data_IF_396520851831
#
_entry.id   IF_396520851831
#
_cell.length_a   1.000
_cell.length_b   1.000
_cell.length_c   1.000
_cell.angle_alpha   90.00
_cell.angle_beta   90.00
_cell.angle_gamma   90.00
#
_symmetry.space_group_name_H-M   'P 1'
#
loop_
_entity.id
_entity.type
_entity.pdbx_description
1 polymer ?
#
# COMPACT_ATOMS: atom_id res chain seq x y z
N UNK A 1 77.42 -12.58 -20.97
CA UNK A 1 76.20 -12.28 -21.19
C UNK A 1 75.25 -13.65 -20.74
N UNK A 2 75.03 -13.41 -19.60
CA UNK A 2 73.99 -13.93 -18.67
C UNK A 2 72.67 -13.72 -18.24
N UNK A 3 72.45 -12.86 -18.26
CA UNK A 3 71.04 -12.22 -17.77
C UNK A 3 70.15 -12.10 -18.73
N UNK A 4 70.25 -11.77 -19.90
CA UNK A 4 69.07 -11.28 -20.61
C UNK A 4 68.87 -12.23 -21.28
N UNK A 5 68.98 -13.43 -21.57
CA UNK A 5 68.86 -14.76 -22.16
C UNK A 5 68.02 -15.55 -21.47
N UNK A 6 68.12 -15.32 -20.02
CA UNK A 6 67.22 -16.07 -18.54
C UNK A 6 65.82 -15.29 -18.77
N UNK A 7 65.78 -13.90 -19.27
CA UNK A 7 64.53 -13.40 -19.28
C UNK A 7 63.39 -13.73 -20.30
N UNK A 8 64.15 -13.77 -21.46
CA UNK A 8 63.69 -14.22 -22.95
C UNK A 8 63.07 -15.97 -22.80
N UNK A 9 63.59 -16.19 -22.17
CA UNK A 9 63.15 -18.03 -21.71
C UNK A 9 62.23 -18.12 -20.85
N UNK A 10 62.40 -17.30 -20.13
CA UNK A 10 61.08 -17.96 -18.95
C UNK A 10 59.98 -16.82 -19.46
N UNK A 11 60.22 -15.48 -20.07
CA UNK A 11 58.56 -14.65 -20.63
C UNK A 11 57.87 -15.59 -21.09
N UNK A 12 57.73 -16.93 -22.20
CA UNK A 12 56.93 -17.33 -21.80
C UNK A 12 56.14 -18.07 -21.11
N UNK A 13 56.80 -18.38 -19.65
CA UNK A 13 55.87 -18.71 -18.42
C UNK A 13 55.06 -18.03 -17.84
N UNK A 14 56.05 -16.71 -17.79
CA UNK A 14 55.46 -15.49 -16.90
C UNK A 14 53.72 -15.08 -17.97
N UNK A 15 54.31 -15.51 -19.23
CA UNK A 15 52.94 -14.42 -20.15
C UNK A 15 51.77 -15.98 -19.81
N UNK A 16 52.05 -17.36 -19.67
CA UNK A 16 51.19 -18.25 -19.63
C UNK A 16 50.67 -18.17 -18.19
N UNK A 17 51.50 -17.64 -16.91
CA UNK A 17 51.31 -17.65 -15.77
C UNK A 17 49.49 -16.61 -15.79
N UNK A 18 50.16 -15.53 -16.20
CA UNK A 18 48.99 -14.19 -16.55
C UNK A 18 47.98 -14.78 -17.14
N UNK A 19 48.12 -14.88 -18.07
CA UNK A 19 47.04 -15.42 -19.09
C UNK A 19 46.04 -17.06 -17.95
N UNK A 20 46.72 -17.70 -17.19
CA UNK A 20 45.53 -18.19 -16.16
C UNK A 20 45.43 -17.26 -15.31
N UNK A 21 45.98 -16.74 -14.70
CA UNK A 21 45.78 -16.03 -13.91
C UNK A 21 44.07 -15.09 -13.98
N UNK A 22 44.24 -14.65 -14.96
CA UNK A 22 43.04 -13.86 -15.63
C UNK A 22 41.77 -14.44 -15.88
N UNK A 23 41.66 -15.99 -16.30
CA UNK A 23 41.26 -16.98 -16.63
C UNK A 23 40.86 -17.10 -15.26
N UNK A 24 41.51 -17.62 -14.10
CA UNK A 24 40.96 -17.85 -13.25
C UNK A 24 40.22 -16.43 -12.16
N UNK A 25 40.77 -15.50 -12.52
CA UNK A 25 40.14 -14.04 -12.40
C UNK A 25 38.76 -14.10 -12.22
N UNK A 26 38.26 -14.44 -14.21
CA UNK A 26 36.79 -14.30 -14.72
C UNK A 26 36.42 -15.49 -13.99
N UNK A 27 36.59 -16.70 -14.38
CA UNK A 27 35.80 -17.95 -13.91
C UNK A 27 35.60 -17.94 -12.18
N UNK A 28 37.01 -17.58 -11.08
CA UNK A 28 37.04 -17.79 -9.26
C UNK A 28 36.07 -16.49 -9.05
N UNK A 29 36.36 -15.34 -10.03
CA UNK A 29 35.47 -14.02 -9.70
C UNK A 29 34.32 -14.01 -9.45
N UNK A 30 34.04 -15.35 -10.49
CA UNK A 30 31.90 -15.55 -10.87
C UNK A 30 31.81 -16.59 -9.59
N UNK A 31 32.49 -17.62 -9.31
CA UNK A 31 32.40 -18.73 -8.57
C UNK A 31 32.36 -18.19 -6.75
N UNK A 32 33.48 -17.69 -6.71
CA UNK A 32 34.11 -17.39 -5.54
C UNK A 32 33.78 -16.11 -4.97
N UNK A 33 33.08 -14.67 -5.72
CA UNK A 33 32.08 -14.01 -5.66
C UNK A 33 30.64 -14.65 -5.49
N UNK A 34 30.51 -15.85 -5.05
CA UNK A 34 28.88 -16.60 -4.54
C UNK A 34 28.63 -16.06 -3.00
N UNK A 35 28.73 -15.14 -2.65
CA UNK A 35 27.80 -14.72 -1.37
C UNK A 35 26.24 -15.25 -1.44
N UNK A 36 26.64 -16.65 -0.92
CA UNK A 36 25.25 -17.44 -0.04
C UNK A 36 24.10 -16.82 -0.55
N UNK A 37 23.76 -17.36 -2.22
CA UNK A 37 22.04 -17.50 -2.78
C UNK A 37 21.79 -18.61 -2.49
N UNK A 38 22.10 -19.62 -1.83
CA UNK A 38 21.30 -20.69 -1.83
C UNK A 38 20.45 -20.85 -0.27
N UNK A 39 21.08 -20.46 0.56
CA UNK A 39 20.23 -19.87 1.81
C UNK A 39 19.97 -18.87 2.63
N UNK A 40 19.72 -17.21 1.92
CA UNK A 40 19.09 -16.55 1.75
C UNK A 40 18.41 -16.20 0.59
N UNK A 41 17.30 -16.70 0.99
CA UNK A 41 15.75 -15.89 -0.07
C UNK A 41 16.38 -14.74 0.73
N UNK A 42 16.24 -13.75 -0.38
CA UNK A 42 16.61 -12.30 -0.46
C UNK A 42 14.95 -12.39 0.04
N UNK A 43 14.34 -12.00 1.52
CA UNK A 43 13.43 -11.82 1.45
C UNK A 43 12.90 -9.79 0.91
N UNK A 44 13.33 -9.56 -0.01
CA UNK A 44 12.77 -7.97 -0.39
C UNK A 44 12.02 -7.99 -0.30
N UNK A 45 10.62 -8.33 0.50
CA UNK A 45 9.12 -8.36 -0.05
C UNK A 45 9.60 -6.75 1.55
N UNK A 46 8.17 -5.98 0.84
CA UNK A 46 8.07 -4.66 1.76
C UNK A 46 6.75 -5.33 2.78
N UNK A 47 5.79 -6.23 2.26
CA UNK A 47 5.50 -7.23 3.16
C UNK A 47 4.67 -8.34 2.28
N UNK A 48 3.38 -8.77 2.68
CA UNK A 48 2.67 -9.74 2.11
C UNK A 48 0.84 -9.71 2.95
N UNK A 49 -0.02 -9.73 1.21
CA UNK A 49 -1.25 -9.58 1.60
C UNK A 49 -1.77 -10.60 0.53
N UNK A 50 -2.91 -11.63 1.36
CA UNK A 50 -2.70 -12.62 0.85
C UNK A 50 -2.42 -13.99 0.39
N UNK A 51 -1.19 -14.15 1.20
CA UNK A 51 -0.04 -14.99 0.55
C UNK A 51 0.70 -14.36 -0.63
N UNK A 52 0.35 -13.16 -1.19
CA UNK A 52 1.02 -12.37 -2.37
C UNK A 52 2.06 -11.24 -1.75
N UNK A 53 3.03 -11.51 -2.03
CA UNK A 53 4.39 -10.58 -1.62
C UNK A 53 4.36 -9.58 -2.09
N UNK A 54 4.53 -8.34 -1.69
CA UNK A 54 5.12 -7.11 -2.31
C UNK A 54 6.06 -6.80 -2.40
N UNK A 55 7.26 -7.34 -3.33
CA UNK A 55 8.22 -6.95 -3.24
C UNK A 55 8.83 -5.43 -3.40
N UNK A 56 9.91 -5.13 -2.87
CA UNK A 56 10.73 -3.82 -2.90
C UNK A 56 11.01 -3.51 -4.15
N UNK A 57 11.36 -3.68 -5.38
CA UNK A 57 11.26 -3.51 -6.66
C UNK A 57 9.88 -2.75 -6.72
N UNK A 58 8.99 -3.63 -6.76
CA UNK A 58 7.77 -3.07 -7.42
C UNK A 58 7.19 -1.92 -6.56
N UNK A 59 7.33 -1.87 -5.44
CA UNK A 59 6.86 -0.86 -4.55
C UNK A 59 8.00 -0.01 -5.09
N UNK A 60 8.94 0.33 -5.19
CA UNK A 60 10.08 1.48 -5.56
C UNK A 60 9.81 1.93 -6.52
N UNK A 61 9.02 1.27 -7.70
CA UNK A 61 8.89 1.54 -8.99
C UNK A 61 7.58 2.49 -9.17
N UNK A 62 6.47 1.84 -8.18
CA UNK A 62 5.24 2.77 -8.14
C UNK A 62 5.39 3.64 -7.24
N UNK A 63 6.45 3.90 -6.03
CA UNK A 63 6.66 4.74 -5.63
C UNK A 63 7.11 6.06 -6.52
N UNK A 64 7.96 5.70 -7.24
CA UNK A 64 8.70 6.63 -8.25
C UNK A 64 7.97 7.27 -9.07
N UNK A 65 7.08 6.62 -9.52
CA UNK A 65 5.57 6.75 -10.50
C UNK A 65 5.16 7.64 -9.75
N UNK A 66 4.71 7.69 -8.57
CA UNK A 66 4.19 8.37 -7.76
C UNK A 66 4.17 9.86 -7.55
N UNK A 67 6.24 10.04 -7.33
CA UNK A 67 7.12 11.21 -7.16
C UNK A 67 6.52 12.19 -8.35
N UNK A 68 6.84 11.31 -9.84
CA UNK A 68 7.02 11.89 -10.85
C UNK A 68 5.60 12.64 -11.19
N UNK A 69 4.41 12.04 -10.93
CA UNK A 69 3.00 12.26 -10.89
C UNK A 69 3.34 13.88 -10.12
N UNK A 70 3.50 13.62 -8.54
CA UNK A 70 3.97 14.66 -7.86
C UNK A 70 4.08 15.96 -8.31
N UNK A 71 5.63 15.90 -9.00
CA UNK A 71 6.40 16.53 -9.47
C UNK A 71 5.59 17.82 -10.38
N UNK A 72 4.88 16.71 -11.59
CA UNK A 72 3.89 17.18 -12.51
C UNK A 72 3.38 18.03 -12.20
N UNK A 73 2.29 17.89 -11.38
CA UNK A 73 1.04 18.67 -10.44
C UNK A 73 1.95 19.79 -10.34
N UNK A 74 3.19 19.92 -9.05
CA UNK A 74 3.42 21.05 -8.38
C UNK A 74 4.42 21.67 -8.47
N UNK A 75 4.57 21.28 -9.43
CA UNK A 75 5.98 21.69 -10.45
C UNK A 75 6.90 22.19 -9.52
N UNK A 76 7.46 21.11 -8.73
CA UNK A 76 8.41 21.28 -7.53
C UNK A 76 8.74 19.38 -7.52
N UNK A 77 9.47 19.07 -6.82
CA UNK A 77 9.71 17.69 -6.15
C UNK A 77 9.25 17.62 -5.04
N UNK A 78 9.12 16.53 -4.01
CA UNK A 78 8.16 16.32 -2.89
C UNK A 78 9.30 16.20 -1.62
N UNK A 79 8.66 17.28 -1.06
CA UNK A 79 9.46 17.10 0.48
C UNK A 79 9.37 16.25 1.52
N UNK A 80 9.65 16.04 2.64
CA UNK A 80 10.32 15.11 3.48
C UNK A 80 8.76 14.98 3.85
N UNK A 81 7.85 15.44 4.57
CA UNK A 81 6.48 15.33 4.38
C UNK A 81 5.45 14.97 3.17
N UNK A 82 5.60 14.95 2.07
CA UNK A 82 5.15 14.67 0.87
C UNK A 82 5.66 13.24 0.47
N UNK A 83 6.51 13.37 1.03
CA UNK A 83 7.09 11.86 0.47
C UNK A 83 6.64 10.82 1.61
N UNK A 84 6.40 11.12 2.56
CA UNK A 84 5.72 10.19 3.88
C UNK A 84 4.17 9.66 3.22
N UNK A 85 3.69 10.73 2.90
CA UNK A 85 2.16 10.43 2.17
C UNK A 85 2.13 9.83 0.48
N UNK A 86 2.91 10.42 -0.34
CA UNK A 86 3.23 9.06 -0.97
C UNK A 86 3.73 7.67 -0.81
N UNK A 87 4.74 7.28 0.16
CA UNK A 87 5.08 6.02 0.46
C UNK A 87 3.72 5.39 0.96
N UNK A 88 2.46 6.24 1.83
CA UNK A 88 1.71 5.71 2.11
C UNK A 88 0.85 5.56 1.56
N UNK A 89 0.60 6.49 0.59
CA UNK A 89 -0.50 6.16 -0.72
C UNK A 89 -0.35 5.09 -1.93
N UNK A 90 0.96 5.06 -2.07
CA UNK A 90 1.51 3.86 -2.74
C UNK A 90 1.35 2.53 -1.86
N UNK A 91 2.13 2.30 -0.78
CA UNK A 91 1.36 1.07 -0.17
C UNK A 91 -0.35 1.12 -0.23
N UNK A 92 -1.20 1.68 0.09
CA UNK A 92 -2.25 1.79 0.33
C UNK A 92 -2.88 1.21 -1.28
N UNK A 93 -2.06 1.29 -2.26
CA UNK A 93 -2.61 0.95 -3.75
C UNK A 93 -2.30 -0.49 -4.16
N UNK A 94 -0.74 -0.74 -3.78
CA UNK A 94 -0.83 -1.82 -4.27
C UNK A 94 -1.30 -2.70 -2.96
N UNK A 95 -1.59 -2.54 -1.57
CA UNK A 95 -2.35 -3.26 -1.19
C UNK A 95 -4.01 -3.55 -1.26
N UNK A 96 -4.29 -2.15 -2.09
CA UNK A 96 -5.71 -2.31 -2.46
C UNK A 96 -5.66 -3.41 -4.07
N UNK A 97 -4.62 -3.20 -4.55
CA UNK A 97 -4.57 -3.95 -6.24
C UNK A 97 -4.10 -5.49 -5.36
N UNK A 98 -3.60 -5.91 -4.49
CA UNK A 98 -3.25 -7.46 -3.94
C UNK A 98 -4.64 -8.14 -3.26
N UNK A 99 -5.22 -7.05 -2.63
CA UNK A 99 -6.65 -7.60 -1.95
C UNK A 99 -8.03 -7.56 -3.10
N UNK A 100 -7.91 -7.25 -3.82
CA UNK A 100 -9.11 -6.69 -4.87
C UNK A 100 -8.41 -8.22 -6.08
N UNK A 101 -7.79 -8.09 -6.35
CA UNK A 101 -7.31 -8.94 -7.72
C UNK A 101 -8.36 -10.27 -8.06
N UNK A 102 -7.55 -11.11 -6.95
CA UNK A 102 -8.20 -12.10 -6.56
C UNK A 102 -9.49 -12.63 -6.78
N UNK A 103 -10.32 -11.76 -6.56
CA UNK A 103 -11.95 -11.00 -6.07
C UNK A 103 -12.49 -10.73 -7.30
N UNK A 104 -11.51 -9.82 -8.60
CA UNK A 104 -12.13 -9.65 -9.86
C UNK A 104 -11.94 -11.05 -10.39
N UNK A 105 -10.65 -11.37 -10.39
CA UNK A 105 -10.28 -13.15 -11.15
C UNK A 105 -11.85 -13.85 -10.91
N UNK A 106 -11.86 -14.02 -9.13
CA UNK A 106 -12.74 -15.22 -9.11
C UNK A 106 -13.90 -15.28 -9.98
N UNK A 107 -14.48 -13.53 -10.03
CA UNK A 107 -15.83 -13.43 -10.30
C UNK A 107 -16.00 -12.85 -11.90
N UNK A 108 -15.15 -13.42 -12.46
CA UNK A 108 -14.38 -12.91 -14.12
C UNK A 108 -14.62 -11.30 -14.32
N UNK A 109 -14.64 -10.63 -13.46
CA UNK A 109 -14.80 -8.90 -13.48
C UNK A 109 -13.56 -8.63 -14.72
N UNK A 110 -14.20 -8.13 -15.75
CA UNK A 110 -12.70 -7.31 -16.72
C UNK A 110 -13.45 -6.15 -17.22
N UNK A 111 -12.08 -5.68 -18.00
CA UNK A 111 -13.09 -4.17 -18.84
C UNK A 111 -12.69 -4.89 -20.10
N UNK A 112 -13.76 -5.46 -21.18
CA UNK A 112 -13.61 -5.78 -22.63
C UNK A 112 -13.21 -4.43 -23.19
N UNK A 113 -12.44 -4.65 -24.49
CA UNK A 113 -12.05 -3.75 -25.05
C UNK A 113 -12.84 -2.59 -26.31
N UNK A 114 -13.89 -3.30 -25.99
CA UNK A 114 -15.09 -2.19 -26.67
C UNK A 114 -15.61 -1.03 -25.33
N UNK A 115 -15.63 -1.56 -24.28
CA UNK A 115 -15.57 -0.96 -22.73
C UNK A 115 -14.62 -0.14 -22.72
N UNK A 116 -13.17 -0.14 -22.64
CA UNK A 116 -12.34 0.09 -22.52
C UNK A 116 -12.23 1.93 -23.60
N UNK A 117 -12.85 1.51 -24.86
CA UNK A 117 -13.08 2.37 -25.86
C UNK A 117 -14.22 3.59 -25.32
N UNK A 118 -15.46 2.78 -24.90
CA UNK A 118 -16.70 3.71 -24.82
C UNK A 118 -16.27 4.96 -23.33
N UNK A 119 -14.89 3.91 -22.55
CA UNK A 119 -14.66 4.94 -21.30
C UNK A 119 -13.96 5.58 -21.41
N UNK A 120 -12.80 6.02 -22.95
CA UNK A 120 -11.93 6.85 -23.03
C UNK A 120 -11.82 7.80 -23.94
N UNK A 121 -13.13 7.20 -24.97
CA UNK A 121 -13.53 8.08 -26.24
C UNK A 121 -14.87 7.94 -26.68
N UNK A 122 -15.62 7.03 -26.25
CA UNK A 122 -17.31 6.50 -26.47
C UNK A 122 -18.03 7.78 -25.80
N UNK A 123 -19.15 6.99 -25.09
CA UNK A 123 -20.61 8.38 -24.57
C UNK A 123 -20.00 7.69 -23.25
N UNK A 124 -19.86 6.98 -22.38
CA UNK A 124 -19.87 6.46 -20.81
C UNK A 124 -18.34 7.04 -20.61
N UNK A 125 -17.51 8.41 -20.70
CA UNK A 125 -16.32 8.63 -20.47
C UNK A 125 -15.85 8.22 -18.71
N UNK A 126 -15.25 7.67 -18.67
CA UNK A 126 -14.18 7.55 -17.48
C UNK A 126 -14.17 8.92 -16.43
N UNK A 127 -14.88 8.54 -15.05
CA UNK A 127 -15.03 10.16 -14.34
C UNK A 127 -13.67 10.64 -14.11
N UNK A 128 -12.33 10.29 -14.18
CA UNK A 128 -11.26 10.47 -14.06
C UNK A 128 -10.74 11.31 -15.18
N UNK A 129 -11.26 10.99 -16.51
CA UNK A 129 -10.79 11.70 -17.97
C UNK A 129 -12.18 12.64 -17.88
N UNK A 130 -13.37 12.73 -17.63
CA UNK A 130 -13.90 13.65 -17.52
C UNK A 130 -14.02 15.06 -16.48
N UNK A 131 -13.20 14.87 -15.39
CA UNK A 131 -12.49 15.71 -14.30
C UNK A 131 -11.26 16.15 -15.24
N UNK A 132 -10.13 15.33 -16.15
CA UNK A 132 -9.17 16.19 -16.33
C UNK A 132 -9.58 16.85 -17.46
N UNK A 133 -10.74 16.63 -18.41
CA UNK A 133 -10.87 17.56 -19.56
C UNK A 133 -12.33 18.23 -19.51
N UNK A 134 -12.73 18.37 -18.06
CA UNK A 134 -13.31 19.40 -17.84
C UNK A 134 -13.09 20.79 -17.66
N UNK A 135 -13.73 22.02 -18.43
CA UNK A 135 -13.20 23.63 -18.11
C UNK A 135 -13.50 23.62 -16.72
N UNK A 136 -12.66 24.40 -15.94
CA UNK A 136 -13.06 24.69 -14.50
C UNK A 136 -14.02 25.95 -14.78
N UNK A 137 -13.83 26.89 -15.82
CA UNK A 137 -14.66 28.07 -15.79
C UNK A 137 -15.98 27.92 -15.91
N UNK A 138 -16.33 26.71 -17.15
CA UNK A 138 -17.62 26.70 -17.38
C UNK A 138 -18.49 25.27 -16.77
N UNK A 139 -17.38 24.51 -15.88
CA UNK A 139 -18.17 23.21 -15.65
C UNK A 139 -18.04 22.19 -16.91
N UNK A 140 -18.07 22.30 -17.84
CA UNK A 140 -18.55 21.62 -19.29
C UNK A 140 -17.31 20.87 -19.33
N UNK A 141 -17.71 19.12 -19.89
CA UNK A 141 -16.75 18.55 -20.12
C UNK A 141 -16.69 18.41 -21.69
N UNK A 142 -15.21 19.09 -22.21
CA UNK A 142 -14.88 19.28 -23.41
C UNK A 142 -14.36 17.27 -24.52
N UNK A 143 -15.48 17.39 -25.00
CA UNK A 143 -15.08 16.06 -25.45
C UNK A 143 -13.97 16.02 -26.80
N UNK A 144 -14.44 17.42 -27.00
CA UNK A 144 -13.50 17.84 -28.15
C UNK A 144 -11.87 18.11 -28.33
N UNK A 145 -11.80 18.45 -27.02
CA UNK A 145 -10.29 18.25 -26.33
C UNK A 145 -9.70 16.75 -26.05
N UNK A 146 -10.62 16.34 -25.63
CA UNK A 146 -10.29 14.67 -25.34
C UNK A 146 -9.68 13.86 -26.73
N UNK A 147 -10.21 14.15 -27.61
CA UNK A 147 -10.02 13.85 -28.68
C UNK A 147 -8.94 14.27 -29.75
N UNK A 148 -8.84 15.81 -29.49
CA UNK A 148 -8.08 16.16 -30.21
C UNK A 148 -6.54 15.79 -29.28
N UNK A 149 -6.25 15.81 -28.06
CA UNK A 149 -5.34 15.11 -27.05
C UNK A 149 -4.98 13.74 -27.31
N UNK A 150 -5.89 12.85 -27.73
CA UNK A 150 -5.88 11.18 -28.17
C UNK A 150 -5.39 11.43 -29.38
N UNK A 151 -5.66 12.13 -30.30
CA UNK A 151 -4.98 12.24 -31.98
C UNK A 151 -3.61 12.77 -31.99
N UNK A 152 -2.72 13.63 -30.51
CA UNK A 152 -1.78 14.02 -30.85
C UNK A 152 -0.99 13.62 -29.66
N UNK A 153 -1.41 12.54 -29.16
CA UNK A 153 -0.99 11.43 -28.18
C UNK A 153 0.28 11.23 -28.47
N UNK A 154 0.27 10.16 -29.97
CA UNK A 154 2.10 10.19 -30.47
C UNK A 154 2.99 11.00 -30.16
N UNK A 155 2.58 11.95 -30.61
CA UNK A 155 3.57 13.45 -30.78
C UNK A 155 4.34 13.80 -29.48
N UNK A 156 3.18 13.69 -28.46
CA UNK A 156 3.26 14.10 -27.30
C UNK A 156 5.06 13.69 -26.71
N UNK A 157 5.78 13.87 -25.71
CA UNK A 157 6.95 13.73 -25.07
C UNK A 157 6.69 12.23 -24.57
N UNK A 158 7.77 11.71 -25.06
CA UNK A 158 7.51 10.13 -24.27
C UNK A 158 7.07 10.27 -22.49
N UNK A 159 7.13 10.54 -21.95
CA UNK A 159 6.83 10.66 -20.81
C UNK A 159 5.20 11.28 -20.60
N UNK A 160 4.85 11.72 -21.41
CA UNK A 160 3.21 11.77 -21.61
C UNK A 160 2.32 10.90 -22.34
N UNK A 161 2.86 9.97 -23.03
CA UNK A 161 2.64 8.83 -23.41
C UNK A 161 2.90 7.69 -22.80
N UNK A 162 3.83 7.38 -21.88
CA UNK A 162 4.00 6.71 -20.55
C UNK A 162 2.86 6.44 -19.45
N UNK A 163 2.45 8.20 -19.17
CA UNK A 163 1.34 8.52 -18.28
C UNK A 163 0.10 7.97 -19.17
N UNK A 164 -0.09 8.29 -20.32
CA UNK A 164 -1.40 7.39 -20.35
C UNK A 164 -1.66 6.58 -20.55
N UNK A 165 -0.40 5.23 -21.04
CA UNK A 165 -0.41 4.36 -21.12
C UNK A 165 -0.31 3.39 -19.58
N UNK A 166 -0.48 3.89 -18.66
CA UNK A 166 -0.47 3.51 -16.94
C UNK A 166 -1.56 3.73 -16.96
N UNK A 167 -2.18 4.86 -17.46
CA UNK A 167 -3.55 5.70 -16.87
C UNK A 167 -4.65 4.51 -17.59
N UNK A 168 -4.32 4.46 -18.83
CA UNK A 168 -5.61 3.14 -19.52
C UNK A 168 -5.12 1.48 -18.98
N UNK A 169 -4.08 1.57 -18.36
CA UNK A 169 -4.22 -0.30 -17.80
C UNK A 169 -4.57 -0.25 -16.69
N UNK A 170 -4.47 1.09 -15.70
CA UNK A 170 -5.30 1.21 -14.48
C UNK A 170 -6.63 1.14 -14.68
N UNK A 171 -6.56 1.78 -15.90
CA UNK A 171 -8.78 2.26 -15.76
C UNK A 171 -8.79 0.65 -16.70
N UNK A 172 -8.73 -0.06 -16.84
CA UNK A 172 -8.77 -1.47 -17.69
C UNK A 172 -8.64 -3.01 -16.44
N UNK A 173 -7.61 -2.53 -15.69
CA UNK A 173 -7.05 -3.69 -15.03
C UNK A 173 -7.47 -3.17 -13.73
N UNK A 174 -7.32 -2.40 -12.81
CA UNK A 174 -7.81 -2.51 -11.49
C UNK A 174 -9.61 -1.11 -11.46
N UNK A 175 -9.27 -0.09 -11.75
CA UNK A 175 -10.52 1.05 -11.82
C UNK A 175 -12.03 0.62 -12.56
N UNK A 176 -11.60 -0.03 -13.25
CA UNK A 176 -12.83 -0.51 -14.19
C UNK A 176 -14.03 -1.52 -13.00
N UNK A 177 -12.97 -2.68 -12.77
CA UNK A 177 -13.31 -3.91 -12.17
C UNK A 177 -13.47 -3.39 -10.67
N UNK A 178 -12.96 -2.54 -10.23
CA UNK A 178 -13.44 -2.01 -8.59
C UNK A 178 -14.98 -1.54 -8.80
N UNK A 179 -14.93 -0.76 -9.44
CA UNK A 179 -16.56 -0.62 -9.82
C UNK A 179 -17.35 -1.45 -10.10
N UNK A 180 -17.25 -2.06 -10.90
CA UNK A 180 -17.79 -3.01 -10.92
C UNK A 180 -18.49 -4.17 -9.75
N UNK A 181 -17.02 -4.11 -9.16
CA UNK A 181 -17.51 -5.14 -7.76
C UNK A 181 -17.86 -4.42 -6.81
N UNK A 182 -17.71 -2.95 -6.69
CA UNK A 182 -18.36 -2.09 -5.62
C UNK A 182 -19.69 -2.13 -6.10
N UNK A 183 -20.62 -1.97 -7.14
CA UNK A 183 -21.33 -1.70 -7.72
C UNK A 183 -22.23 -3.29 -7.56
N UNK A 184 -21.86 -4.42 -7.47
CA UNK A 184 -22.15 -5.82 -7.43
C UNK A 184 -22.62 -6.08 -6.12
N UNK A 185 -21.46 -5.62 -4.76
CA UNK A 185 -22.29 -5.45 -3.77
C UNK A 185 -22.73 -4.23 -3.32
N UNK A 186 -23.20 -3.67 -3.32
CA UNK A 186 -24.13 -2.13 -3.36
C UNK A 186 -25.64 -3.16 -4.24
N UNK A 187 -25.81 -3.11 -5.09
CA UNK A 187 -26.97 -4.36 -5.78
C UNK A 187 -27.42 -5.79 -5.13
N UNK A 188 -26.35 -6.44 -4.42
CA UNK A 188 -26.58 -7.42 -3.45
C UNK A 188 -27.31 -7.41 -2.28
N UNK A 189 -27.26 -6.09 -1.66
CA UNK A 189 -27.71 -5.71 -0.35
C UNK A 189 -29.37 -4.77 -0.61
N UNK A 190 -30.36 -5.87 -0.58
CA UNK A 190 -31.52 -5.44 0.16
C UNK A 190 -32.15 -5.31 1.05
N UNK A 191 -32.85 -4.23 1.31
CA UNK A 191 -33.01 -3.17 2.97
C UNK A 191 -34.86 -3.92 2.79
N UNK A 192 -35.41 -4.44 3.50
CA UNK A 192 -36.65 -4.88 3.50
C UNK A 192 -37.37 -4.06 4.28
N UNK A 193 -38.88 -3.69 3.74
CA UNK A 193 -39.34 -2.50 4.84
C UNK A 193 -39.81 -3.08 6.30
N UNK A 194 -39.47 -3.99 6.76
CA UNK A 194 -39.72 -4.25 8.02
C UNK A 194 -38.34 -3.90 8.93
N UNK A 195 -36.66 -4.31 8.29
CA UNK A 195 -35.74 -3.95 8.36
C UNK A 195 -35.52 -2.21 8.63
N UNK A 196 -35.89 -0.88 7.91
CA UNK A 196 -36.31 0.17 7.66
C UNK A 196 -36.88 0.48 8.62
N UNK A 197 -37.95 -0.17 8.89
CA UNK A 197 -39.07 0.23 10.16
C UNK A 197 -38.71 0.09 11.54
N UNK A 198 -37.96 -0.97 11.45
CA UNK A 198 -37.17 -1.77 13.14
C UNK A 198 -36.41 -0.70 13.38
N UNK A 199 -35.16 -0.01 12.19
CA UNK A 199 -33.72 1.01 12.36
C UNK A 199 -35.03 2.30 12.63
N UNK A 200 -35.70 2.98 12.32
CA UNK A 200 -36.08 3.77 12.43
C UNK A 200 -36.80 3.95 13.90
N UNK A 201 -37.38 2.97 14.77
CA UNK A 201 -38.09 2.62 15.48
C UNK A 201 -36.78 2.77 16.23
N UNK A 202 -35.71 1.91 16.38
CA UNK A 202 -34.52 1.77 17.18
C UNK A 202 -33.84 3.34 17.29
N UNK A 203 -33.84 3.99 16.24
CA UNK A 203 -33.21 5.46 16.19
C UNK A 203 -34.28 6.93 17.15
N UNK A 204 -35.65 6.23 16.62
CA UNK A 204 -36.87 7.63 17.24
C UNK A 204 -37.48 6.85 18.43
N UNK A 205 -37.00 5.92 19.30
CA UNK A 205 -38.05 5.45 19.88
C UNK A 205 -37.63 6.48 21.80
N UNK A 206 -38.19 7.05 22.12
CA UNK A 206 -38.26 7.57 23.26
C UNK A 206 -38.83 7.33 24.68
N UNK A 207 -38.44 6.91 25.56
CA UNK A 207 -38.85 6.89 26.43
C UNK A 207 -38.67 7.99 27.92
N UNK A 208 -39.80 7.86 28.10
CA UNK A 208 -39.55 9.13 29.85
C UNK A 208 -40.22 7.96 30.87
N UNK A 209 -38.75 8.02 31.41
CA UNK A 209 -39.37 7.30 32.79
C UNK A 209 -38.55 8.21 33.96
N UNK A 210 -39.25 7.43 35.28
CA UNK A 210 -39.10 8.76 36.67
C UNK A 210 -38.19 7.28 37.06
N UNK A 211 -36.85 8.30 37.38
CA UNK A 211 -35.58 7.72 38.28
C UNK A 211 -35.29 7.97 39.50
N UNK A 212 -34.73 7.57 40.49
CA UNK A 212 -34.17 7.81 41.80
C UNK A 212 -32.95 7.72 41.55
N UNK A 213 -32.05 8.66 41.11
CA UNK A 213 -30.70 8.35 41.10
C UNK A 213 -29.99 8.90 42.60
N UNK A 214 -29.54 8.30 43.61
CA UNK A 214 -28.51 8.66 44.60
C UNK A 214 -27.11 8.42 44.05
N UNK A 215 -26.25 9.92 43.66
CA UNK A 215 -25.02 9.84 43.45
C UNK A 215 -24.06 8.97 45.13
N UNK A 216 -23.17 7.92 44.77
CA UNK A 216 -22.57 8.54 46.07
C UNK A 216 -21.40 9.12 46.04
N UNK A 217 -21.47 10.63 45.46
CA UNK A 217 -21.03 11.95 46.44
C UNK A 217 -21.88 12.21 47.16
N UNK A 218 -23.20 11.86 47.57
CA UNK A 218 -24.32 12.24 48.72
C UNK A 218 -23.90 11.96 49.93
N UNK A 219 -22.89 10.93 49.89
CA UNK A 219 -22.21 10.78 51.38
C UNK A 219 -20.75 11.22 51.63
N UNK A 220 -20.65 11.73 52.86
CA UNK A 220 -19.22 12.02 52.97
C UNK A 220 -18.97 10.84 53.06
N UNK A 221 -17.03 10.93 52.67
CA UNK A 221 -16.16 10.23 52.80
C UNK A 221 -15.74 9.75 54.28
N UNK A 222 -16.08 10.54 55.21
CA UNK A 222 -15.99 9.96 56.71
C UNK A 222 -17.44 9.34 57.03
N UNK A 223 -18.56 9.07 56.65
CA UNK A 223 -19.26 8.52 56.43
C UNK A 223 -19.31 7.41 57.05
N UNK A 224 -18.12 6.34 55.78
CA UNK A 224 -17.86 4.97 55.63
C UNK A 224 -16.24 5.11 55.82
N UNK A 225 -15.95 4.01 56.71
CA UNK A 225 -15.29 4.08 57.19
C UNK A 225 -14.94 1.88 57.13
N UNK A 226 -14.22 1.83 56.10
CA UNK A 226 -14.38 0.15 56.11
C UNK A 226 -13.03 -0.72 56.79
N UNK A 227 -13.02 -1.61 57.39
CA UNK A 227 -12.22 -2.58 58.29
C UNK A 227 -11.56 -3.00 57.39
N UNK A 228 -10.39 -3.39 57.81
CA UNK A 228 -9.22 -4.59 57.05
C UNK A 228 -9.84 -5.97 56.72
N UNK A 229 -11.09 -6.57 57.61
CA UNK A 229 -11.63 -7.58 57.75
C UNK A 229 -12.36 -7.43 56.41
N UNK A 230 -13.14 -6.47 55.89
CA UNK A 230 -14.08 -5.90 54.77
C UNK A 230 -13.02 -5.94 53.41
N UNK A 231 -12.21 -5.43 53.62
CA UNK A 231 -11.11 -5.07 52.89
C UNK A 231 -10.21 -6.42 51.65
N UNK A 232 -10.21 -7.38 52.90
CA UNK A 232 -9.76 -8.77 52.86
C UNK A 232 -10.97 -9.59 52.05
N UNK A 233 -12.11 -9.07 52.43
CA UNK A 233 -13.14 -10.19 51.85
C UNK A 233 -12.87 -9.83 50.66
N UNK A 234 -13.44 -8.75 50.36
CA UNK A 234 -13.23 -7.41 49.20
C UNK A 234 -12.53 -7.90 47.84
N UNK A 235 -11.08 -8.16 48.71
CA UNK A 235 -10.14 -8.35 48.07
C UNK A 235 -9.68 -9.93 47.55
N UNK A 236 -10.24 -10.56 48.24
CA UNK A 236 -9.93 -12.11 48.06
C UNK A 236 -11.08 -12.40 47.07
N UNK A 237 -12.26 -11.61 46.92
CA UNK A 237 -13.39 -12.19 45.44
C UNK A 237 -12.86 -11.57 44.52
N UNK A 238 -12.50 -10.90 44.65
CA UNK A 238 -11.64 -9.78 43.27
C UNK A 238 -10.30 -10.24 42.66
N UNK A 239 -9.71 -11.21 43.20
CA UNK A 239 -8.14 -10.76 43.31
C UNK A 239 -7.95 -11.09 41.93
N UNK A 240 -8.44 -11.51 40.29
CA UNK A 240 -8.09 -11.45 39.33
C UNK A 240 -8.31 -9.88 39.05
N UNK A 241 -8.68 -8.84 39.77
CA UNK A 241 -8.44 -7.32 39.08
C UNK A 241 -7.54 -6.85 40.18
N UNK A 242 -6.30 -7.15 40.59
CA UNK A 242 -5.77 -6.96 41.37
C UNK A 242 -4.48 -7.96 40.88
N UNK A 243 -4.14 -8.35 40.14
CA UNK A 243 -3.39 -8.86 39.66
C UNK A 243 -2.59 -8.19 38.74
N UNK A 244 -1.15 -8.03 39.75
CA UNK A 244 0.17 -7.50 38.88
C UNK A 244 1.17 -7.88 37.60
N UNK A 245 1.24 -7.62 36.83
CA UNK A 245 2.24 -8.71 36.15
C UNK A 245 3.75 -8.57 36.78
N UNK A 246 4.79 -8.93 36.63
CA UNK A 246 6.25 -9.51 37.30
C UNK A 246 6.55 -7.79 36.55
N UNK A 247 6.52 -7.28 37.47
CA UNK A 247 7.93 -6.02 37.51
C UNK A 247 9.44 -6.93 38.04
N UNK A 248 10.17 -5.64 37.25
CA UNK A 248 11.88 -6.05 37.38
C UNK A 248 12.25 -4.34 37.83
N UNK A 249 12.78 -4.22 38.68
CA UNK A 249 12.99 -2.76 38.96
C UNK A 249 15.00 -3.16 39.07
N UNK A 250 15.35 -2.24 37.99
CA UNK A 250 16.90 -2.32 37.73
C UNK A 250 17.44 -0.75 37.63
N UNK A 251 18.30 -1.11 39.09
CA UNK A 251 18.99 0.40 38.73
C UNK A 251 20.83 0.02 38.11
N UNK A 252 21.25 0.80 37.60
CA UNK A 252 22.40 0.89 36.75
C UNK A 252 23.34 1.84 36.95
N UNK A 253 24.25 1.98 36.99
CA UNK A 253 24.97 3.24 37.38
C UNK A 253 25.94 3.53 35.84
N UNK A 254 26.03 4.95 35.62
CA UNK A 254 27.11 4.72 34.03
C UNK A 254 28.63 5.26 34.54
#
# INVERSE_FOLDING_TARGET
MALINTIREKSGVAVGAVAIGMLLFIVGGDLVGGRNRLFGRNDQAVGEVNGEKIELPEFTAALEQAKQNFTNQQNRPPDDQALAYLREQTWNQLLARRAYQPEFDALGLKTSDDELVDLVQGDNISPSLKQAFTDPKTGQFDKARLIEYLKNLDKLPAESQAAFRNFEASLRDFDRPLLKYTSLLKNSVYVTSAEAKRFDEAQNAKASFRYLFVPYTSLSDSSVKPTDAQLQDYLDRHKGRYKVEDGRTIEYIV
#
